data_IF_628035393016
#
_entry.id   IF_628035393016
#
_cell.length_a   1.000
_cell.length_b   1.000
_cell.length_c   1.000
_cell.angle_alpha   90.00
_cell.angle_beta   90.00
_cell.angle_gamma   90.00
#
_symmetry.space_group_name_H-M   'P 1'
#
loop_
_entity.id
_entity.type
_entity.pdbx_description
1 polymer ?
#
# COMPACT_ATOMS: atom_id res chain seq x y z
N UNK A 1 -22.97 -6.96 -5.14
CA UNK A 1 -21.33 -6.24 -5.39
C UNK A 1 -19.90 -6.71 -4.16
N UNK A 2 -19.40 -7.27 -5.10
CA UNK A 2 -18.10 -8.37 -4.43
C UNK A 2 -17.68 -7.11 -3.07
N UNK A 3 -17.86 -7.14 -1.94
CA UNK A 3 -17.16 -6.69 -0.82
C UNK A 3 -15.50 -7.13 -1.21
N UNK A 4 -14.67 -5.84 -1.52
CA UNK A 4 -13.74 -5.66 -1.87
C UNK A 4 -12.93 -5.51 -0.38
N UNK A 5 -11.70 -6.51 -0.61
CA UNK A 5 -10.84 -6.67 0.49
C UNK A 5 -10.35 -5.52 0.78
N UNK A 6 -9.86 -5.36 2.23
CA UNK A 6 -9.47 -4.11 2.30
C UNK A 6 -8.13 -4.61 3.70
N UNK A 7 -7.06 -4.31 3.24
CA UNK A 7 -5.65 -4.51 3.58
C UNK A 7 -5.07 -3.10 4.48
N UNK A 8 -3.95 -3.61 5.46
CA UNK A 8 -3.22 -2.93 5.79
C UNK A 8 -2.00 -3.64 5.74
N UNK A 9 -0.28 -2.84 5.14
CA UNK A 9 0.50 -3.08 4.76
C UNK A 9 1.25 -1.92 6.11
N UNK A 10 1.74 -2.28 6.85
CA UNK A 10 2.71 -1.70 7.62
C UNK A 10 4.26 -1.83 7.34
N UNK A 11 5.06 -0.95 7.37
CA UNK A 11 6.44 -0.32 6.60
C UNK A 11 6.56 -0.09 4.94
N UNK A 12 4.92 0.45 5.38
CA UNK A 12 4.83 0.54 3.54
C UNK A 12 5.62 1.45 2.91
N UNK A 13 6.75 2.67 3.36
CA UNK A 13 7.39 3.14 2.63
C UNK A 13 8.89 2.66 2.95
N UNK A 14 9.03 1.72 3.23
CA UNK A 14 10.26 0.77 2.87
C UNK A 14 10.12 0.07 1.44
N UNK A 15 11.22 -0.47 1.20
CA UNK A 15 11.43 -1.35 0.02
C UNK A 15 10.55 -2.35 -0.19
N UNK A 16 10.69 -3.03 0.40
CA UNK A 16 9.42 -4.04 -0.19
C UNK A 16 8.55 -3.81 0.24
N UNK A 17 7.92 -2.98 1.47
CA UNK A 17 6.35 -2.93 1.96
C UNK A 17 6.13 -1.56 0.95
N UNK A 18 6.66 -0.98 -0.13
CA UNK A 18 6.02 -0.25 -1.41
C UNK A 18 5.78 -1.46 -2.06
N UNK A 19 6.97 -2.24 -2.30
CA UNK A 19 6.24 -3.04 -3.84
C UNK A 19 4.89 -3.76 -3.44
N UNK A 20 4.84 -4.11 -2.15
CA UNK A 20 3.86 -4.93 -1.69
C UNK A 20 2.66 -4.42 -1.95
N UNK A 21 2.20 -2.75 -1.59
CA UNK A 21 1.01 -1.97 -1.80
C UNK A 21 1.11 -2.18 -3.24
N UNK A 22 1.78 -1.77 -4.06
CA UNK A 22 1.52 -1.66 -5.94
C UNK A 22 1.19 -3.10 -6.43
N UNK A 23 1.11 -4.02 -5.74
CA UNK A 23 1.35 -6.05 -6.03
C UNK A 23 -0.09 -5.79 -5.93
N UNK A 24 -0.36 -5.18 -4.31
CA UNK A 24 -2.20 -5.29 -3.73
C UNK A 24 -3.17 -4.73 -4.15
N UNK A 25 -2.46 -3.51 -4.81
CA UNK A 25 -2.94 -2.58 -5.77
C UNK A 25 -3.84 -2.73 -7.40
N UNK A 26 -3.15 -3.67 -7.65
CA UNK A 26 -2.87 -4.52 -9.21
C UNK A 26 -4.01 -5.57 -8.99
N UNK A 27 -3.84 -5.93 -8.00
CA UNK A 27 -4.58 -6.94 -7.75
C UNK A 27 -6.09 -6.79 -7.36
N UNK A 28 -6.28 -5.48 -6.96
CA UNK A 28 -8.16 -5.15 -7.00
C UNK A 28 -8.23 -4.56 -5.66
N UNK A 29 -7.19 -4.79 -4.54
CA UNK A 29 -7.55 -4.53 -2.92
C UNK A 29 -7.58 -3.11 -2.87
N UNK A 30 -8.30 -3.03 -1.73
CA UNK A 30 -8.13 -1.15 -1.10
C UNK A 30 -6.99 -1.59 0.23
N UNK A 31 -6.25 -0.60 0.11
CA UNK A 31 -4.98 -0.97 0.73
C UNK A 31 -4.80 0.85 1.43
N UNK A 32 -4.31 0.31 2.58
CA UNK A 32 -4.16 1.52 3.50
C UNK A 32 -2.05 0.89 3.52
N UNK A 33 -1.62 1.86 3.32
CA UNK A 33 0.15 1.97 3.98
C UNK A 33 0.40 2.60 5.07
N UNK A 34 0.44 2.10 5.83
CA UNK A 34 1.76 2.95 7.16
C UNK A 34 2.70 2.70 7.16
N UNK A 35 3.24 4.25 7.15
CA UNK A 35 4.86 3.65 7.61
C UNK A 35 5.51 4.98 8.23
N UNK A 36 6.50 5.51 8.72
CA UNK A 36 7.26 6.34 9.16
C UNK A 36 7.98 7.71 8.10
N UNK A 37 8.54 6.91 6.73
CA UNK A 37 8.19 7.26 5.94
C UNK A 37 7.51 7.32 4.60
N UNK A 38 7.40 8.30 3.99
CA UNK A 38 7.23 8.28 2.29
C UNK A 38 8.14 7.43 1.60
N UNK A 39 7.55 6.33 0.37
CA UNK A 39 8.95 5.49 -0.32
C UNK A 39 10.17 7.19 -0.93
N UNK A 40 11.13 6.32 -0.66
CA UNK A 40 12.06 7.32 -1.16
C UNK A 40 12.58 7.47 -2.74
N UNK A 41 11.63 6.62 -3.70
CA UNK A 41 12.02 6.84 -5.05
C UNK A 41 10.68 7.29 -5.70
N UNK A 42 9.59 7.36 -5.22
CA UNK A 42 8.26 7.13 -5.99
C UNK A 42 7.07 7.19 -5.11
N UNK A 43 5.83 8.18 -5.57
CA UNK A 43 4.83 7.93 -4.89
C UNK A 43 4.53 6.70 -4.50
N UNK A 44 3.28 6.49 -3.40
CA UNK A 44 2.91 5.21 -3.12
C UNK A 44 1.52 5.02 -3.41
N UNK A 45 1.19 3.60 -4.52
CA UNK A 45 -0.12 3.16 -5.00
C UNK A 45 -1.18 3.18 -3.75
N UNK A 46 -0.86 3.23 -2.57
CA UNK A 46 -1.77 2.90 -1.59
C UNK A 46 -3.15 3.78 -1.29
N UNK A 47 -4.23 3.36 -1.36
CA UNK A 47 -5.55 4.15 -1.23
C UNK A 47 -5.40 5.25 -0.34
N UNK A 48 -4.76 4.90 1.30
CA UNK A 48 -4.41 5.45 2.40
C UNK A 48 -3.24 5.80 2.68
N UNK A 49 -2.17 7.15 3.19
CA UNK A 49 -1.26 6.55 3.72
C UNK A 49 -0.91 7.63 4.49
N UNK A 50 -0.45 6.98 6.09
CA UNK A 50 -0.28 7.23 7.82
C UNK A 50 1.48 7.33 7.95
#
# INVERSE_FOLDING_TARGET
>A
MKEQTRVLVTGAGGFIGSHLVTYLRDKGYWVRGVDLKYPEFAETDADEFE
#
